data_IF_804641741137
#
_entry.id   IF_804641741137
#
_cell.length_a   1.000
_cell.length_b   1.000
_cell.length_c   1.000
_cell.angle_alpha   90.00
_cell.angle_beta   90.00
_cell.angle_gamma   90.00
#
_symmetry.space_group_name_H-M   'P 1'
#
loop_
_entity.id
_entity.type
_entity.pdbx_description
1 polymer ?
#
# COMPACT_ATOMS: atom_id res chain seq x y z
N UNK A 1 -12.95 -0.46 15.51
CA UNK A 1 -11.33 -0.38 15.88
C UNK A 1 -9.84 0.31 14.59
N UNK A 2 -9.49 0.88 15.13
CA UNK A 2 -8.38 1.48 14.40
C UNK A 2 -6.87 0.33 14.97
N UNK A 3 -6.16 -1.24 14.44
CA UNK A 3 -5.35 -1.27 15.02
C UNK A 3 -4.10 -0.59 14.16
N UNK A 4 -2.87 -0.86 15.11
CA UNK A 4 -2.06 -0.39 14.77
C UNK A 4 -0.45 -1.62 15.61
N UNK A 5 0.04 -2.36 14.65
CA UNK A 5 1.63 -2.75 15.00
C UNK A 5 2.16 -2.05 15.10
N UNK A 6 3.52 -2.11 15.88
CA UNK A 6 4.18 -1.43 16.01
C UNK A 6 5.21 -1.58 16.86
N UNK A 7 6.70 -1.30 17.17
CA UNK A 7 7.79 -1.71 18.02
C UNK A 7 7.67 -0.73 19.11
N UNK A 8 7.80 -1.72 20.19
CA UNK A 8 7.66 -0.70 21.68
C UNK A 8 8.93 -0.46 22.13
N UNK A 9 9.41 0.94 23.01
CA UNK A 9 10.31 0.99 23.25
C UNK A 9 11.77 0.25 23.67
N UNK A 10 11.24 -1.11 23.81
CA UNK A 10 12.05 -2.18 24.01
C UNK A 10 12.42 -3.01 22.95
N UNK A 11 12.52 -2.80 21.43
CA UNK A 11 12.17 -3.03 20.56
C UNK A 11 11.13 -4.26 20.39
N UNK A 12 10.32 -4.07 20.81
CA UNK A 12 9.11 -5.35 20.93
C UNK A 12 8.30 -5.32 20.01
N UNK A 13 7.57 -6.27 19.14
CA UNK A 13 6.58 -6.00 18.29
C UNK A 13 5.34 -6.16 19.13
N UNK A 14 4.05 -5.15 18.87
CA UNK A 14 2.64 -5.34 19.15
C UNK A 14 2.12 -4.58 18.33
N UNK A 15 0.58 -5.13 19.05
CA UNK A 15 -0.32 -4.75 18.14
C UNK A 15 -1.20 -3.97 19.28
N UNK A 16 -1.31 -2.74 19.34
CA UNK A 16 -2.55 -1.68 19.96
C UNK A 16 -3.38 -1.01 19.04
N UNK A 17 -4.11 -0.10 19.80
CA UNK A 17 -5.29 1.08 19.39
C UNK A 17 -4.67 2.15 18.65
N UNK A 18 -5.44 3.06 17.67
CA UNK A 18 -4.68 4.22 17.65
C UNK A 18 -6.02 5.05 18.20
N UNK A 19 -5.52 5.99 18.74
CA UNK A 19 -6.30 7.14 19.48
C UNK A 19 -6.06 8.22 19.76
N UNK A 20 -6.49 9.14 19.15
CA UNK A 20 -6.46 10.77 19.14
C UNK A 20 -4.78 11.05 18.60
N UNK A 21 -4.27 10.23 17.76
CA UNK A 21 -2.80 10.96 17.46
C UNK A 21 -2.01 9.99 18.42
N UNK A 22 -1.97 9.38 19.26
CA UNK A 22 -0.93 7.93 20.09
C UNK A 22 -1.69 6.51 19.89
N UNK A 23 -0.57 5.73 20.24
CA UNK A 23 -0.86 4.48 20.75
C UNK A 23 -1.37 3.85 21.99
N UNK A 24 -2.43 2.70 21.84
CA UNK A 24 -2.88 2.42 23.49
C UNK A 24 -2.47 1.43 22.98
N UNK A 25 -1.93 0.41 24.42
CA UNK A 25 -1.68 -0.93 24.49
C UNK A 25 -2.40 -1.38 25.67
N UNK A 26 -2.99 -1.95 26.38
CA UNK A 26 -3.51 -2.56 27.45
C UNK A 26 -3.94 -0.93 28.23
N UNK A 27 -3.07 -0.88 29.74
CA UNK A 27 -3.05 0.54 30.41
C UNK A 27 -1.90 1.37 30.26
N UNK A 28 -1.19 1.24 28.44
CA UNK A 28 -0.14 2.57 28.40
C UNK A 28 -0.61 2.84 27.32
N UNK A 29 -0.23 4.19 27.19
CA UNK A 29 -0.08 4.93 25.95
C UNK A 29 1.16 5.38 25.60
N UNK A 30 1.18 5.66 24.21
CA UNK A 30 2.86 5.86 23.48
C UNK A 30 2.57 6.63 22.62
N UNK A 31 3.28 7.49 22.81
CA UNK A 31 3.62 9.22 21.86
C UNK A 31 4.16 8.61 20.30
N UNK A 32 3.96 9.01 19.27
CA UNK A 32 4.23 8.07 18.06
C UNK A 32 6.03 8.13 17.53
N UNK A 33 6.55 9.34 18.70
CA UNK A 33 8.25 9.59 18.31
C UNK A 33 8.35 8.42 19.24
N UNK A 34 8.12 7.80 20.26
CA UNK A 34 8.78 6.65 20.90
C UNK A 34 8.62 5.66 20.38
N UNK A 35 8.08 5.27 19.54
CA UNK A 35 7.52 3.89 18.75
C UNK A 35 7.42 3.56 17.16
N UNK A 36 8.30 2.79 16.71
CA UNK A 36 7.90 2.36 15.20
C UNK A 36 7.23 1.72 14.71
N UNK A 37 6.21 2.39 13.49
CA UNK A 37 4.85 2.03 13.19
C UNK A 37 5.40 0.62 12.98
N UNK A 38 4.94 -0.28 12.31
CA UNK A 38 4.74 -0.91 11.42
C UNK A 38 3.57 -1.28 10.27
N UNK A 39 4.34 -2.18 9.48
CA UNK A 39 2.93 -2.40 8.70
C UNK A 39 1.81 -2.91 9.53
N UNK A 40 0.58 -2.76 8.91
CA UNK A 40 -0.58 -3.11 9.60
C UNK A 40 -0.76 -4.85 10.00
N UNK A 41 -0.32 -5.37 8.54
CA UNK A 41 0.28 -6.95 8.08
C UNK A 41 1.06 -7.36 7.91
N UNK A 42 0.67 -8.91 8.07
CA UNK A 42 2.43 -9.66 7.42
C UNK A 42 1.86 -10.37 6.67
N UNK A 43 1.70 -9.91 4.66
CA UNK A 43 1.06 -10.26 4.13
C UNK A 43 1.90 -11.33 3.32
N UNK A 44 1.27 -12.44 2.43
CA UNK A 44 2.26 -13.38 2.03
C UNK A 44 2.86 -13.03 0.77
N UNK A 45 1.63 -12.20 -0.02
CA UNK A 45 1.36 -11.28 -1.08
C UNK A 45 0.90 -10.13 -1.18
N UNK A 46 1.06 -9.18 -2.40
CA UNK A 46 0.07 -8.06 -2.09
C UNK A 46 -0.05 -8.24 -3.80
N UNK A 47 -1.67 -8.24 -4.06
CA UNK A 47 -2.40 -8.30 -5.53
C UNK A 47 -2.83 -6.78 -5.54
N UNK A 48 -2.32 -6.35 -6.50
CA UNK A 48 -2.48 -5.03 -7.24
C UNK A 48 -3.34 -4.95 -8.22
N UNK A 49 -3.90 -3.88 -8.36
CA UNK A 49 -5.04 -3.27 -9.37
C UNK A 49 -4.53 -2.38 -10.36
N UNK A 50 -4.29 -2.94 -11.57
CA UNK A 50 -3.75 -1.50 -12.43
C UNK A 50 -5.02 -0.76 -13.02
N UNK A 51 -5.06 0.29 -13.33
CA UNK A 51 -5.81 0.74 -14.09
C UNK A 51 -7.28 0.59 -13.89
N UNK A 52 -7.56 1.00 -12.44
CA UNK A 52 -8.95 0.69 -11.56
C UNK A 52 -9.83 2.07 -11.41
N UNK A 53 -9.27 3.57 -11.99
CA UNK A 53 -9.95 4.61 -11.89
C UNK A 53 -9.98 4.80 -13.75
N UNK A 54 -11.56 5.72 -13.50
CA UNK A 54 -11.24 5.95 -15.00
C UNK A 54 -10.95 7.04 -15.53
N UNK A 55 -10.44 7.79 -14.06
CA UNK A 55 -9.72 9.13 -14.38
C UNK A 55 -7.86 8.65 -14.75
N UNK A 56 -7.61 8.06 -14.20
CA UNK A 56 -6.01 7.03 -14.42
C UNK A 56 -6.14 6.47 -15.67
N UNK A 57 -7.10 6.08 -16.43
CA UNK A 57 -6.99 5.49 -17.35
C UNK A 57 -7.09 6.40 -18.60
N UNK A 58 -7.59 7.59 -18.56
CA UNK A 58 -7.81 8.94 -19.03
C UNK A 58 -6.66 9.66 -19.10
N UNK A 59 -5.95 9.92 -18.21
CA UNK A 59 -4.95 10.39 -17.97
C UNK A 59 -3.50 9.64 -18.57
N UNK A 60 -3.72 8.68 -18.69
CA UNK A 60 -2.35 7.73 -19.14
C UNK A 60 -2.46 7.08 -20.69
N UNK A 61 -4.06 7.91 -21.09
CA UNK A 61 -4.50 7.15 -22.84
C UNK A 61 -4.65 5.98 -22.55
N UNK A 62 -5.13 5.62 -22.11
CA UNK A 62 -5.19 3.68 -21.54
C UNK A 62 -6.88 3.47 -22.17
N UNK A 63 -7.27 2.57 -22.69
CA UNK A 63 -8.40 1.64 -22.70
C UNK A 63 -8.75 1.49 -21.35
N UNK A 64 -10.02 1.37 -20.74
CA UNK A 64 -10.60 0.90 -19.62
C UNK A 64 -10.64 -0.77 -20.22
N UNK A 65 -9.90 -1.69 -19.26
CA UNK A 65 -9.80 -3.04 -19.31
C UNK A 65 -11.10 -3.32 -18.96
N UNK A 66 -11.70 -5.25 -19.49
CA UNK A 66 -12.53 -6.03 -19.86
C UNK A 66 -12.52 -6.45 -18.37
N UNK A 67 -11.58 -6.71 -18.01
CA UNK A 67 -11.09 -7.31 -16.20
C UNK A 67 -10.12 -6.44 -15.61
N UNK A 68 -9.78 -7.01 -14.12
CA UNK A 68 -8.90 -6.49 -13.40
C UNK A 68 -7.55 -6.29 -14.06
N UNK A 69 -7.06 -5.88 -14.13
CA UNK A 69 -5.39 -5.97 -14.67
C UNK A 69 -4.56 -6.07 -12.99
N UNK A 70 -4.25 -7.87 -13.30
CA UNK A 70 -2.96 -7.72 -11.85
C UNK A 70 -2.08 -7.83 -12.53
N UNK A 71 -0.93 -7.55 -11.49
CA UNK A 71 0.03 -8.21 -10.72
C UNK A 71 0.22 -7.98 -8.98
N UNK A 72 1.58 -8.32 -8.79
CA UNK A 72 2.06 -9.44 -7.40
C UNK A 72 3.01 -7.86 -7.11
N UNK A 73 2.97 -7.62 -5.99
CA UNK A 73 4.24 -7.56 -5.18
C UNK A 73 4.40 -7.78 -4.15
N UNK A 74 5.84 -8.66 -3.58
CA UNK A 74 6.36 -9.38 -2.88
C UNK A 74 6.52 -8.60 -1.63
N UNK A 75 6.83 -9.38 -0.24
CA UNK A 75 7.22 -9.34 0.93
C UNK A 75 8.63 -8.17 0.89
N UNK A 76 9.14 -8.01 0.60
CA UNK A 76 10.65 -6.77 0.50
C UNK A 76 9.84 -5.19 0.33
N UNK A 77 8.88 -5.68 -0.76
CA UNK A 77 8.48 -3.91 -1.05
C UNK A 77 7.71 -3.30 0.70
N UNK A 78 7.74 -4.19 1.52
CA UNK A 78 6.65 -3.80 2.71
C UNK A 78 7.87 -2.40 2.99
N UNK A 79 6.88 -1.55 3.45
CA UNK A 79 7.43 -0.51 4.38
C UNK A 79 6.39 0.09 5.39
N UNK A 80 6.62 0.34 6.55
CA UNK A 80 5.82 1.37 7.70
C UNK A 80 5.63 2.51 7.24
N UNK A 81 4.54 2.89 8.21
CA UNK A 81 4.52 4.88 8.46
C UNK A 81 6.14 5.47 9.05
N UNK A 82 5.93 6.44 8.59
CA UNK A 82 7.04 7.10 8.66
C UNK A 82 8.26 6.61 8.91
N UNK A 83 8.64 5.39 7.65
CA UNK A 83 9.83 4.89 7.12
C UNK A 83 10.13 5.94 6.07
N UNK A 84 11.94 5.90 5.80
CA UNK A 84 11.91 6.37 5.25
C UNK A 84 12.85 5.95 3.81
N UNK A 85 12.80 5.83 2.71
CA UNK A 85 12.35 5.39 1.62
C UNK A 85 13.62 5.47 0.48
N UNK A 86 14.68 4.80 0.56
CA UNK A 86 15.83 5.33 -1.04
C UNK A 86 15.53 4.71 -2.03
N UNK A 87 15.19 5.53 -2.29
CA UNK A 87 14.93 5.60 -4.25
C UNK A 87 15.77 4.82 -4.92
N UNK A 88 15.27 3.98 -5.45
CA UNK A 88 16.15 3.11 -6.32
C UNK A 88 17.41 4.18 -7.50
N UNK A 89 18.62 3.66 -7.22
CA UNK A 89 19.46 4.59 -8.39
C UNK A 89 19.38 4.20 -9.48
N UNK A 90 19.76 5.46 -10.86
CA UNK A 90 19.67 5.24 -12.36
C UNK A 90 18.22 5.32 -12.43
N UNK A 91 17.28 5.71 -12.17
CA UNK A 91 16.12 5.52 -12.36
C UNK A 91 15.88 6.82 -12.53
N UNK A 92 15.44 7.65 -13.64
CA UNK A 92 14.76 9.02 -13.95
C UNK A 92 13.90 8.98 -13.30
N UNK A 93 12.35 7.95 -13.32
CA UNK A 93 11.55 7.86 -13.14
C UNK A 93 10.42 7.11 -11.97
N UNK A 94 10.31 7.48 -10.26
CA UNK A 94 9.39 6.88 -9.76
C UNK A 94 8.30 7.52 -8.80
N UNK A 95 7.35 7.05 -9.68
CA UNK A 95 5.84 7.70 -9.14
C UNK A 95 4.99 7.01 -7.81
N UNK A 96 4.64 7.84 -7.24
CA UNK A 96 3.85 7.47 -5.87
C UNK A 96 2.02 7.43 -6.83
N UNK A 97 1.51 6.52 -6.27
CA UNK A 97 0.33 5.69 -6.48
C UNK A 97 -0.28 5.71 -5.12
N UNK A 98 -1.28 6.41 -4.99
CA UNK A 98 -2.05 6.22 -3.60
C UNK A 98 -3.21 5.39 -3.72
N UNK A 99 -3.59 4.28 -2.85
CA UNK A 99 -4.04 3.71 -3.06
C UNK A 99 -5.08 2.85 -2.04
N UNK A 100 -6.16 2.50 -1.74
CA UNK A 100 -6.80 1.87 -0.58
C UNK A 100 -6.53 0.38 -0.92
N UNK A 101 -5.73 0.08 0.56
CA UNK A 101 -5.89 -1.70 0.85
C UNK A 101 -6.78 -2.29 1.60
N UNK A 102 -7.41 -3.01 0.95
CA UNK A 102 -8.08 -4.46 1.48
C UNK A 102 -7.58 -5.32 2.05
N UNK A 103 -7.30 -5.55 3.64
CA UNK A 103 -6.61 -6.23 4.41
C UNK A 103 -7.40 -8.08 4.39
N UNK A 104 -7.02 -9.23 4.24
CA UNK A 104 -7.77 -10.39 4.40
C UNK A 104 -7.86 -10.65 5.31
N UNK A 105 -8.90 -11.30 5.91
CA UNK A 105 -8.85 -11.75 7.25
C UNK A 105 -9.11 -13.27 7.33
N UNK A 106 -8.93 -14.09 6.64
CA UNK A 106 -9.02 -15.13 6.54
C UNK A 106 -8.92 -16.27 5.33
N UNK A 107 -7.54 -17.06 5.39
CA UNK A 107 -7.83 -17.90 4.29
C UNK A 107 -8.85 -17.96 3.55
N UNK A 108 -8.86 -17.93 1.85
CA UNK A 108 -10.43 -17.74 1.46
C UNK A 108 -9.81 -18.16 -0.86
N UNK A 109 -10.96 -18.83 -0.93
CA UNK A 109 -10.75 -19.06 -2.62
C UNK A 109 -12.40 -19.12 -3.11
N UNK A 110 -12.18 -18.90 -4.13
CA UNK A 110 -13.71 -18.93 -5.20
C UNK A 110 -14.49 -18.00 -3.79
N UNK A 111 -14.21 -17.30 -3.56
CA UNK A 111 -15.52 -16.25 -2.47
C UNK A 111 -16.25 -15.37 -3.75
N UNK A 112 -17.69 -15.68 -3.48
CA UNK A 112 -18.78 -15.03 -4.63
C UNK A 112 -18.78 -13.48 -4.03
N UNK A 113 -19.26 -12.68 -4.84
CA UNK A 113 -19.30 -11.24 -4.54
C UNK A 113 -19.87 -10.93 -3.41
N UNK A 114 -21.17 -11.30 -3.51
CA UNK A 114 -22.39 -11.27 -2.25
C UNK A 114 -21.70 -11.64 -0.78
N UNK A 115 -20.26 -12.33 -0.87
CA UNK A 115 -20.08 -13.10 -0.10
C UNK A 115 -18.46 -12.25 0.39
N UNK A 116 -18.21 -11.29 -0.56
CA UNK A 116 -16.53 -11.03 -0.22
C UNK A 116 -16.66 -9.94 0.45
N UNK A 117 -17.21 -9.27 1.47
CA UNK A 117 -16.84 -8.51 2.64
C UNK A 117 -17.23 -9.14 3.70
N UNK A 118 -17.62 -10.98 3.97
CA UNK A 118 -17.09 -11.26 4.92
C UNK A 118 -15.81 -11.67 5.41
N UNK A 119 -14.98 -11.57 4.16
CA UNK A 119 -13.56 -12.29 4.55
C UNK A 119 -12.47 -10.94 4.43
N UNK A 120 -13.00 -10.29 4.67
CA UNK A 120 -12.55 -8.60 4.72
C UNK A 120 -11.97 -8.60 6.05
N UNK A 121 -10.80 -8.33 6.93
CA UNK A 121 -10.20 -8.20 7.74
C UNK A 121 -10.44 -6.27 8.07
N UNK A 122 -9.99 -5.59 7.47
CA UNK A 122 -10.16 -4.05 7.37
C UNK A 122 -9.66 -3.47 5.89
N UNK A 123 -9.49 -2.26 6.46
CA UNK A 123 -8.82 -1.22 5.21
C UNK A 123 -7.38 -0.92 5.88
N UNK A 124 -6.48 -0.51 4.98
CA UNK A 124 -4.92 0.63 5.14
C UNK A 124 -4.80 1.36 3.94
N UNK A 125 -4.22 2.29 4.06
CA UNK A 125 -3.57 3.03 3.07
C UNK A 125 -2.31 2.41 2.52
N UNK A 126 -2.13 2.48 1.14
CA UNK A 126 -0.88 1.57 0.18
C UNK A 126 -0.52 2.96 -0.42
N UNK A 127 0.75 2.94 -0.81
CA UNK A 127 1.33 3.81 -1.98
C UNK A 127 2.06 2.78 -2.51
N UNK A 128 1.44 2.40 -3.70
CA UNK A 128 2.42 1.63 -4.97
C UNK A 128 3.45 2.21 -5.90
N UNK A 129 4.48 2.35 -5.59
CA UNK A 129 5.78 3.06 -5.63
C UNK A 129 5.65 1.96 -7.18
N UNK A 130 6.16 3.11 -8.27
CA UNK A 130 5.86 2.81 -9.47
C UNK A 130 7.57 3.16 -10.37
N UNK A 131 8.23 2.64 -10.58
CA UNK A 131 9.21 2.58 -11.37
C UNK A 131 8.98 2.72 -13.07
N UNK A 132 8.55 3.92 -13.28
CA UNK A 132 8.55 3.93 -14.86
C UNK A 132 9.53 3.67 -15.59
N UNK A 133 10.28 3.70 -15.30
CA UNK A 133 11.40 3.38 -16.47
C UNK A 133 11.49 1.95 -16.90
N UNK A 134 11.35 0.86 -15.88
CA UNK A 134 11.41 -0.48 -16.03
C UNK A 134 9.43 -0.99 -16.52
N UNK A 135 9.07 -0.50 -15.80
CA UNK A 135 7.40 -0.66 -16.47
C UNK A 135 7.13 -0.16 -17.60
N UNK A 136 8.18 -0.03 -18.61
CA UNK A 136 7.43 0.42 -19.93
C UNK A 136 7.99 -0.77 -20.62
N UNK A 137 8.81 -1.24 -20.43
CA UNK A 137 9.99 -2.53 -20.99
C UNK A 137 9.66 -3.85 -20.41
N UNK A 138 9.17 -4.14 -19.26
CA UNK A 138 9.01 -5.51 -18.84
C UNK A 138 7.26 -5.97 -18.72
N UNK A 139 7.02 -6.58 -19.52
CA UNK A 139 5.87 -7.45 -19.80
C UNK A 139 5.24 -7.85 -18.18
N UNK A 140 6.02 -8.09 -17.04
CA UNK A 140 5.60 -8.69 -15.94
C UNK A 140 5.73 -7.77 -14.77
N UNK A 141 6.64 -6.23 -15.01
CA UNK A 141 6.61 -5.40 -13.88
C UNK A 141 7.32 -5.42 -12.41
N UNK A 142 8.14 -6.58 -13.18
CA UNK A 142 8.84 -6.69 -11.46
C UNK A 142 9.81 -6.11 -11.40
N UNK A 143 10.71 -5.25 -12.10
CA UNK A 143 11.74 -4.43 -11.51
C UNK A 143 10.89 -3.16 -11.54
N UNK A 144 9.96 -2.41 -12.25
CA UNK A 144 8.97 -1.57 -12.38
C UNK A 144 8.04 -1.55 -10.90
N UNK A 145 7.65 -2.89 -10.43
CA UNK A 145 6.99 -2.69 -9.29
C UNK A 145 7.33 -3.53 -7.73
N UNK A 146 8.30 -4.54 -7.87
CA UNK A 146 8.76 -4.88 -6.85
C UNK A 146 10.15 -5.10 -6.32
N UNK A 147 10.56 -3.49 -6.26
CA UNK A 147 11.76 -3.43 -5.65
C UNK A 147 11.33 -2.71 -4.13
N UNK A 148 12.63 -3.01 -3.02
CA UNK A 148 12.42 -3.22 -2.19
C UNK A 148 11.82 -1.55 -1.88
N UNK A 149 11.22 -1.89 -0.41
CA UNK A 149 10.24 -0.46 -0.05
C UNK A 149 9.18 -0.44 -0.85
N UNK A 150 8.60 -0.66 -2.12
CA UNK A 150 7.97 0.06 -2.71
C UNK A 150 6.87 -0.11 -2.95
N UNK A 151 6.28 -0.50 -1.60
CA UNK A 151 4.92 -0.98 -1.13
C UNK A 151 4.55 -0.50 0.18
N UNK A 152 4.82 0.65 0.67
CA UNK A 152 4.97 1.29 1.70
C UNK A 152 2.94 1.24 2.07
N UNK A 153 2.65 0.72 3.63
CA UNK A 153 1.11 0.51 3.74
C UNK A 153 1.09 0.77 5.49
N UNK A 154 0.05 1.50 5.39
CA UNK A 154 0.20 1.52 7.01
C UNK A 154 -1.10 2.61 7.16
N UNK A 155 -0.94 3.87 8.33
CA UNK A 155 -0.67 3.50 9.45
C UNK A 155 -1.02 1.93 10.03
N UNK A 156 -2.39 2.30 9.93
CA UNK A 156 -3.25 1.13 10.93
C UNK A 156 -3.97 0.03 9.88
N UNK A 157 -4.75 -0.91 10.28
CA UNK A 157 -5.50 -1.64 9.86
C UNK A 157 -6.86 -0.73 10.37
N UNK A 158 -7.74 -0.62 9.95
CA UNK A 158 -9.16 0.16 10.21
C UNK A 158 -10.53 -0.90 10.09
N UNK A 159 -11.13 -0.97 10.89
CA UNK A 159 -12.33 -2.57 10.87
C UNK A 159 -13.09 -2.00 10.08
N UNK A 160 -13.95 -2.52 9.42
CA UNK A 160 -14.75 -2.44 8.06
C UNK A 160 -15.74 -1.07 8.22
N UNK A 161 -16.36 -1.18 9.61
CA UNK A 161 -16.99 -0.10 9.87
C UNK A 161 -16.61 1.41 10.02
N UNK A 162 -15.19 1.33 9.67
CA UNK A 162 -14.71 3.12 10.26
C UNK A 162 -14.45 3.54 8.22
N UNK A 163 -14.60 2.55 7.43
CA UNK A 163 -14.49 3.02 6.25
C UNK A 163 -16.24 3.84 5.41
N UNK A 164 -16.16 4.49 5.09
CA UNK A 164 -17.41 5.32 4.81
C UNK A 164 -18.12 4.93 3.47
N UNK A 165 -19.43 5.22 3.03
CA UNK A 165 -19.69 4.89 2.04
C UNK A 165 -19.07 5.78 1.21
N UNK A 166 -18.41 5.81 -0.03
CA UNK A 166 -18.18 6.81 -1.04
C UNK A 166 -16.39 7.51 -0.24
N UNK A 167 -15.88 7.03 0.73
CA UNK A 167 -14.76 7.46 1.35
C UNK A 167 -13.74 7.96 0.47
N UNK A 168 -13.29 9.44 0.51
CA UNK A 168 -12.38 9.82 -0.44
C UNK A 168 -10.85 9.21 0.10
N UNK A 169 -9.94 9.16 -0.90
CA UNK A 169 -8.70 9.18 -0.89
C UNK A 169 -8.21 10.80 -1.63
N UNK A 170 -6.94 10.82 -0.97
CA UNK A 170 -6.03 11.78 -0.96
C UNK A 170 -4.81 11.49 -1.14
N UNK A 171 -4.15 11.55 -2.09
CA UNK A 171 -2.65 12.30 -2.27
C UNK A 171 -1.88 13.15 -1.99
N UNK A 172 -1.04 13.61 -1.21
CA UNK A 172 -0.07 14.75 -0.74
C UNK A 172 1.23 14.62 -1.11
N UNK A 173 1.87 15.61 -1.95
CA UNK A 173 3.18 15.37 -2.43
C UNK A 173 3.84 17.01 -1.40
N UNK A 174 4.60 17.06 -0.43
CA UNK A 174 5.36 18.12 -0.08
C UNK A 174 3.95 18.86 0.87
N UNK A 175 2.53 18.34 1.13
CA UNK A 175 1.77 18.88 1.63
C UNK A 175 0.94 19.52 0.61
N UNK A 176 0.97 19.47 -1.14
CA UNK A 176 0.39 19.98 -2.02
C UNK A 176 -0.60 18.48 -2.40
N UNK A 177 -1.60 19.14 -2.66
CA UNK A 177 -2.70 17.70 -3.48
C UNK A 177 -2.40 17.52 -4.59
N UNK A 178 -2.22 16.27 -4.61
CA UNK A 178 -1.66 15.50 -6.24
C UNK A 178 -3.21 15.00 -6.47
N UNK A 179 -3.10 13.42 -5.98
CA UNK A 179 -4.62 12.97 -5.82
C UNK A 179 -5.63 13.39 -5.18
N UNK A 180 -6.92 13.16 -5.44
CA UNK A 180 -7.71 13.42 -4.99
C UNK A 180 -9.28 12.68 -5.77
N UNK A 181 -9.30 11.42 -5.04
CA UNK A 181 -10.92 11.16 -5.67
C UNK A 181 -12.13 10.47 -4.60
N UNK A 182 -12.65 9.39 -4.76
CA UNK A 182 -13.85 8.27 -3.91
C UNK A 182 -13.38 7.38 -4.25
N UNK A 183 -13.61 6.32 -3.51
CA UNK A 183 -13.67 4.55 -3.62
C UNK A 183 -14.68 4.59 -4.89
N UNK A 184 -15.53 5.12 -4.85
CA UNK A 184 -17.24 4.58 -5.52
C UNK A 184 -16.66 5.22 -6.80
N UNK A 185 -15.32 5.74 -7.07
CA UNK A 185 -14.89 5.55 -8.70
C UNK A 185 -13.86 4.70 -9.23
N UNK A 186 -14.27 3.66 -8.36
CA UNK A 186 -13.51 2.51 -8.82
C UNK A 186 -14.15 1.71 -9.94
N UNK A 187 -13.48 1.43 -11.17
CA UNK A 187 -14.13 0.93 -12.10
C UNK A 187 -14.60 -0.86 -12.04
N UNK A 188 -13.72 -1.61 -11.03
CA UNK A 188 -13.84 -3.23 -10.61
C UNK A 188 -14.18 -2.37 -8.89
N UNK A 189 -15.70 -2.66 -8.74
CA UNK A 189 -15.72 -2.70 -7.02
C UNK A 189 -14.91 -3.84 -6.10
N UNK A 190 -14.78 -3.50 -5.04
CA UNK A 190 -14.23 -4.41 -3.88
C UNK A 190 -14.47 -5.62 -4.43
N UNK A 191 -15.78 -6.23 -4.09
CA UNK A 191 -16.54 -7.14 -3.98
C UNK A 191 -16.26 -8.39 -5.42
N UNK A 192 -16.27 -7.51 -6.61
CA UNK A 192 -15.95 -8.02 -7.81
C UNK A 192 -14.27 -8.27 -7.70
N UNK A 193 -13.44 -7.27 -7.18
CA UNK A 193 -12.03 -7.72 -6.83
C UNK A 193 -11.68 -9.16 -6.33
N UNK A 194 -12.21 -9.15 -5.56
CA UNK A 194 -12.04 -10.15 -4.57
C UNK A 194 -12.26 -11.35 -4.61
N UNK A 195 -13.42 -11.40 -5.33
CA UNK A 195 -14.19 -12.74 -6.40
C UNK A 195 -13.58 -13.46 -7.62
N UNK A 196 -12.71 -12.09 -8.28
CA UNK A 196 -11.79 -12.42 -9.85
C UNK A 196 -10.40 -12.92 -9.11
N UNK A 197 -10.02 -12.28 -8.16
CA UNK A 197 -8.61 -12.75 -7.54
C UNK A 197 -8.96 -14.10 -7.50
N UNK A 198 -9.84 -14.41 -6.29
CA UNK A 198 -9.85 -15.78 -5.71
C UNK A 198 -10.41 -16.47 -6.27
N UNK A 199 -11.17 -16.54 -7.86
CA UNK A 199 -11.28 -17.49 -8.56
C UNK A 199 -9.92 -17.55 -9.67
N UNK A 200 -8.84 -17.16 -9.17
CA UNK A 200 -7.20 -17.21 -9.74
C UNK A 200 -6.57 -18.10 -8.62
N UNK A 201 -6.54 -17.47 -7.48
CA UNK A 201 -5.61 -17.95 -6.60
C UNK A 201 -6.30 -17.81 -4.83
N UNK A 202 -5.65 -18.58 -4.16
CA UNK A 202 -6.16 -18.74 -2.59
C UNK A 202 -5.24 -17.30 -2.04
N UNK A 203 -5.99 -16.54 -1.30
CA UNK A 203 -5.22 -15.66 -0.33
C UNK A 203 -5.60 -16.23 0.91
N UNK A 204 -4.73 -15.75 1.73
CA UNK A 204 -4.44 -15.70 3.03
C UNK A 204 -4.59 -14.79 3.81
N UNK A 205 -4.91 -14.73 5.44
CA UNK A 205 -5.06 -14.17 6.50
C UNK A 205 -4.24 -13.41 6.51
N UNK A 206 -4.25 -11.77 6.06
CA UNK A 206 -3.11 -11.19 6.25
C UNK A 206 -2.75 -9.95 4.71
N UNK A 207 -3.01 -11.01 3.60
CA UNK A 207 -2.83 -10.88 2.54
C UNK A 207 -3.58 -9.14 1.84
N UNK A 208 -2.82 -8.69 1.45
CA UNK A 208 -3.71 -6.98 0.75
C UNK A 208 -3.60 -7.54 -0.98
N UNK A 209 -5.18 -6.61 -0.78
CA UNK A 209 -5.35 -6.15 -2.51
C UNK A 209 -5.16 -4.67 -2.16
N UNK A 210 -4.16 -4.15 -3.12
CA UNK A 210 -4.18 -2.61 -3.70
C UNK A 210 -5.21 -2.57 -4.93
N UNK A 211 -6.08 -1.49 -4.87
CA UNK A 211 -7.15 -1.71 -5.72
C UNK A 211 -7.06 -0.62 -6.69
N UNK A 212 -5.82 0.24 -7.05
CA UNK A 212 -5.32 0.82 -7.78
C UNK A 212 -5.94 2.51 -7.51
N UNK A 213 -5.04 3.37 -8.29
CA UNK A 213 -5.08 4.96 -8.12
C UNK A 213 -5.62 5.69 -9.02
N UNK A 214 -5.84 6.79 -8.64
CA UNK A 214 -6.79 7.84 -9.27
C UNK A 214 -5.15 8.75 -10.06
N UNK A 215 -6.64 9.61 -11.21
CA UNK A 215 -5.60 10.33 -11.96
C UNK A 215 -4.24 11.27 -10.38
N UNK A 216 -3.27 11.91 -11.32
CA UNK A 216 -2.65 13.05 -10.38
C UNK A 216 -1.49 12.31 -10.20
N UNK A 217 -0.93 10.89 -10.55
CA UNK A 217 0.58 10.44 -10.27
C UNK A 217 1.56 11.41 -10.76
N UNK A 218 2.31 11.18 -9.84
CA UNK A 218 3.61 12.13 -10.06
C UNK A 218 5.26 11.57 -9.77
N UNK A 219 5.91 12.08 -10.29
CA UNK A 219 7.66 11.66 -10.01
C UNK A 219 7.93 12.08 -8.47
N UNK A 220 8.39 10.91 -7.75
CA UNK A 220 9.11 11.48 -6.44
C UNK A 220 10.79 11.35 -6.63
N UNK A 221 11.32 12.46 -5.49
CA UNK A 221 12.95 13.13 -5.51
C UNK A 221 13.22 12.85 -4.21
N UNK A 222 14.73 12.60 -4.00
CA UNK A 222 15.01 12.64 -2.73
C UNK A 222 14.80 13.93 -2.07
N UNK A 223 14.07 14.04 -0.77
CA UNK A 223 13.58 15.28 0.44
C UNK A 223 12.51 15.04 0.35
N UNK A 224 11.67 14.48 -0.78
CA UNK A 224 10.23 14.76 -0.97
C UNK A 224 9.36 14.05 0.29
N UNK A 225 8.41 14.43 0.86
CA UNK A 225 7.63 13.35 1.44
C UNK A 225 6.24 13.35 0.82
N UNK A 226 5.71 12.30 1.30
CA UNK A 226 4.36 11.91 0.24
C UNK A 226 3.45 10.90 1.55
N UNK A 227 2.28 11.75 1.68
CA UNK A 227 1.14 11.61 2.69
C UNK A 227 0.01 10.64 1.48
N UNK A 228 -0.60 9.54 2.02
CA UNK A 228 -1.89 8.67 1.25
C UNK A 228 -2.73 8.98 2.21
N UNK A 229 -3.64 9.66 2.20
CA UNK A 229 -4.96 9.61 3.31
C UNK A 229 -6.18 9.11 2.48
N UNK A 230 -6.68 8.31 3.65
CA UNK A 230 -8.07 7.99 3.22
C UNK A 230 -9.05 7.76 4.51
N UNK A 231 -10.40 8.28 4.18
CA UNK A 231 -11.31 8.80 5.00
C UNK A 231 -11.95 7.74 6.09
N UNK A 232 -11.38 7.77 6.93
CA UNK A 232 -11.90 6.93 8.14
C UNK A 232 -10.89 5.55 8.20
N UNK A 233 -9.89 5.80 7.81
CA UNK A 233 -8.67 4.53 7.62
C UNK A 233 -7.11 5.62 8.47
N UNK A 234 -7.17 6.73 7.31
CA UNK A 234 -6.04 7.56 8.28
C UNK A 234 -4.95 8.09 7.22
N UNK A 235 -3.97 8.57 7.74
CA UNK A 235 -2.74 9.19 6.97
C UNK A 235 -1.77 8.00 6.48
N UNK A 236 -1.21 7.51 5.76
CA UNK A 236 -0.09 7.14 5.75
C UNK A 236 0.95 7.69 5.22
N UNK A 237 2.50 7.93 5.66
CA UNK A 237 3.71 9.18 5.89
C UNK A 237 4.39 8.56 5.36
N UNK A 238 5.50 8.67 4.26
CA UNK A 238 6.89 8.53 4.38
C UNK A 238 7.72 9.67 3.58
N UNK A 239 8.73 9.71 3.81
CA UNK A 239 10.11 10.61 3.46
C UNK A 239 11.35 9.51 2.34
N UNK A 240 11.69 10.48 1.49
CA UNK A 240 12.08 9.94 0.55
C UNK A 240 13.44 10.43 0.18
N UNK A 241 14.48 9.42 0.09
CA UNK A 241 16.08 10.05 0.06
C UNK A 241 16.52 9.40 -1.60
N UNK A 242 17.37 9.87 -2.04
CA UNK A 242 18.11 9.47 -3.53
C UNK A 242 19.04 8.37 -2.70
N UNK A 243 19.05 7.40 -3.78
CA UNK A 243 19.74 6.47 -3.57
C UNK A 243 21.17 6.64 -3.51
N UNK A 244 22.16 6.66 -3.09
CA UNK A 244 23.74 6.62 -3.07
C UNK A 244 24.49 5.49 -4.09
N UNK A 245 25.27 5.81 -5.01
CA UNK A 245 26.32 4.59 -5.29
C UNK A 245 27.14 4.32 -4.45
N UNK A 246 27.34 3.67 -3.17
CA UNK A 246 28.50 2.97 -3.14
C UNK A 246 29.36 2.19 -3.62
N UNK A 247 30.03 2.66 -4.33
CA UNK A 247 30.93 1.33 -5.81
C UNK A 247 31.36 0.29 -5.70
N UNK A 248 31.06 -0.36 -4.21
CA UNK A 248 31.59 -1.37 -3.83
C UNK A 248 30.28 -2.10 -3.97
N UNK A 249 29.98 -3.29 -5.33
CA UNK A 249 29.16 -4.51 -5.06
C UNK A 249 29.71 -5.45 -3.55
N UNK A 250 28.99 -5.57 -2.90
CA UNK A 250 29.47 -5.75 -1.45
C UNK A 250 28.43 -7.66 -2.08
N UNK A 251 29.75 -8.39 -2.17
CA UNK A 251 29.04 -9.88 -2.83
C UNK A 251 28.94 -10.43 -1.49
N UNK A 252 28.77 -10.46 -0.26
CA UNK A 252 28.19 -11.04 0.12
C UNK A 252 26.81 -11.20 1.07
N UNK A 253 26.55 -12.14 0.08
CA UNK A 253 25.47 -12.93 0.04
C UNK A 253 25.97 -14.44 0.86
N UNK A 254 25.42 -14.27 1.90
CA UNK A 254 25.49 -15.63 3.30
C UNK A 254 24.06 -16.30 3.01
N UNK A 255 23.87 -17.37 3.04
CA UNK A 255 23.41 -18.45 2.72
C UNK A 255 22.70 -18.72 4.14
N UNK A 256 21.67 -18.31 4.51
CA UNK A 256 21.28 -19.41 5.70
C UNK A 256 21.31 -20.52 5.86
N UNK A 257 22.14 -21.55 6.58
CA UNK A 257 22.39 -22.88 6.65
C UNK A 257 20.67 -23.10 7.21
#
# INVERSE_FOLDING_TARGET
MRKVRFLDPADSARVGEWVDGSVVFGSQRFDLEDISILPPTNPSKIICVGLNYASHAEETDSDIPERPLLFIKTTNTLAGHDATITLPQSKNRIDFEGELGVVIGEQCRNVATEDARKVIAGYTCVNDLSNRDDQRIEQNWVRGKAFDNSAPIGPVLATPEHLPDGATIETRQNGEVKQSSSIDDLIFEIPELIADITELMSLEAGDVIATGTPAGVGPISGGDEVEVEIEGVGTLKNSYVAGEFSGEKTHDFVPNQ
#
